data_IF_949885723864
#
_entry.id   IF_949885723864
#
_cell.length_a   1.000
_cell.length_b   1.000
_cell.length_c   1.000
_cell.angle_alpha   90.00
_cell.angle_beta   90.00
_cell.angle_gamma   90.00
#
_symmetry.space_group_name_H-M   'P 1'
#
loop_
_entity.id
_entity.type
_entity.pdbx_description
1 polymer ?
#
# COMPACT_ATOMS: atom_id res chain seq x y z
N UNK A 1 -21.92 2.93 -1.81
CA UNK A 1 -20.84 2.98 -0.74
C UNK A 1 -19.72 3.91 -0.64
N UNK A 2 -19.30 4.73 0.26
CA UNK A 2 -18.36 5.79 0.56
C UNK A 2 -17.08 4.87 0.32
N UNK A 3 -16.05 5.30 -0.79
CA UNK A 3 -15.10 4.83 -0.95
C UNK A 3 -14.42 6.11 -0.46
N UNK A 4 -13.51 5.69 0.09
CA UNK A 4 -11.87 5.95 0.83
C UNK A 4 -10.79 6.24 -0.07
N UNK A 5 -10.30 7.70 -0.40
CA UNK A 5 -8.83 8.06 -0.54
C UNK A 5 -7.73 7.43 0.38
N UNK A 6 -7.03 6.52 -0.43
CA UNK A 6 -5.75 6.94 0.54
C UNK A 6 -4.57 7.28 -0.74
N UNK A 7 -3.39 7.67 0.17
CA UNK A 7 -2.42 7.62 0.04
C UNK A 7 -1.81 6.31 0.81
N UNK A 8 -0.68 5.68 -0.30
CA UNK A 8 0.41 4.69 0.41
C UNK A 8 1.70 5.18 0.33
N UNK A 9 2.60 5.25 1.24
CA UNK A 9 3.43 6.09 1.18
C UNK A 9 4.62 4.70 2.17
N UNK A 10 5.39 4.91 2.24
CA UNK A 10 6.72 3.84 2.55
C UNK A 10 7.78 5.06 3.31
N UNK A 11 7.71 5.20 4.82
CA UNK A 11 8.46 5.50 5.66
C UNK A 11 10.39 5.90 5.24
N UNK A 12 10.66 5.10 4.27
CA UNK A 12 11.98 4.64 3.85
C UNK A 12 12.13 5.38 2.42
N UNK A 13 11.59 5.65 1.96
CA UNK A 13 11.10 6.70 0.72
C UNK A 13 12.19 7.76 0.51
N UNK A 14 12.41 8.21 -0.18
CA UNK A 14 13.44 9.07 -0.46
C UNK A 14 12.56 10.49 -1.00
N UNK A 15 11.99 9.86 -2.03
CA UNK A 15 11.07 11.22 -2.98
C UNK A 15 9.73 10.63 -2.71
N UNK A 16 9.14 11.30 -1.20
CA UNK A 16 8.00 10.52 -1.08
C UNK A 16 6.64 10.98 -2.12
N UNK A 17 6.72 11.86 -2.78
CA UNK A 17 6.00 12.60 -3.82
C UNK A 17 5.72 12.00 -4.91
N UNK A 18 7.00 11.73 -5.25
CA UNK A 18 7.63 10.47 -6.37
C UNK A 18 6.89 9.35 -6.35
N UNK A 19 7.32 9.10 -4.81
CA UNK A 19 7.45 7.32 -5.05
C UNK A 19 5.79 7.15 -4.40
N UNK A 20 4.82 7.70 -3.32
CA UNK A 20 3.55 7.72 -3.02
C UNK A 20 2.65 7.37 -4.01
N UNK A 21 2.08 6.41 -3.98
CA UNK A 21 0.57 6.14 -4.80
C UNK A 21 -0.45 6.68 -4.01
N UNK A 22 -1.24 6.87 -5.15
CA UNK A 22 -3.24 6.95 -4.81
C UNK A 22 -4.06 5.87 -5.00
N UNK A 23 -4.58 5.45 -3.99
CA UNK A 23 -5.74 4.46 -4.68
C UNK A 23 -7.31 4.82 -3.77
N UNK A 24 -8.46 4.58 -4.78
CA UNK A 24 -9.69 4.66 -4.10
C UNK A 24 -9.85 2.62 -3.91
N UNK A 25 -10.98 3.02 -2.70
CA UNK A 25 -11.39 1.75 -2.46
C UNK A 25 -12.66 1.87 -1.49
N UNK A 26 -13.70 0.49 -1.51
CA UNK A 26 -14.16 0.87 -0.61
C UNK A 26 -13.81 0.03 1.10
N UNK A 27 -12.42 0.20 1.28
CA UNK A 27 -12.15 -1.04 2.29
C UNK A 27 -11.86 0.02 3.09
N UNK A 28 -11.89 -0.48 4.77
CA UNK A 28 -11.84 0.63 6.19
C UNK A 28 -9.99 0.90 6.09
N UNK A 29 -9.85 1.23 6.91
CA UNK A 29 -8.62 1.39 7.02
C UNK A 29 -7.40 0.62 7.74
N UNK A 30 -8.15 0.35 8.52
CA UNK A 30 -7.19 -1.12 9.20
C UNK A 30 -7.67 -2.27 8.04
N UNK A 31 -8.43 -2.69 7.33
CA UNK A 31 -8.56 -3.56 6.22
C UNK A 31 -7.57 -3.43 5.84
N UNK A 32 -7.53 -1.81 4.85
CA UNK A 32 -6.08 -2.29 4.10
C UNK A 32 -4.72 -2.35 4.65
N UNK A 33 -5.01 -2.10 6.17
CA UNK A 33 -3.45 -2.49 6.45
C UNK A 33 -2.97 -3.52 6.43
N UNK A 34 -4.29 -4.65 7.00
CA UNK A 34 -4.06 -6.02 6.65
C UNK A 34 -4.25 -6.63 5.64
N UNK A 35 -4.24 -6.09 4.66
CA UNK A 35 -4.07 -6.45 3.13
C UNK A 35 -2.47 -6.17 2.67
N UNK A 36 -2.38 -4.68 3.01
CA UNK A 36 -0.84 -4.54 2.80
C UNK A 36 0.14 -5.43 3.57
N UNK A 37 -0.22 -5.57 4.39
CA UNK A 37 0.76 -6.38 5.35
C UNK A 37 0.86 -7.74 4.81
N UNK A 38 -0.26 -8.67 5.01
CA UNK A 38 -0.16 -9.62 4.04
C UNK A 38 0.70 -9.78 2.73
N UNK A 39 0.07 -9.02 1.70
CA UNK A 39 0.79 -9.01 0.45
C UNK A 39 2.32 -8.80 0.62
N UNK A 40 2.57 -7.68 1.61
CA UNK A 40 4.80 -7.86 2.03
C UNK A 40 4.55 -9.15 2.60
N UNK A 41 4.44 -10.10 3.41
CA UNK A 41 4.79 -11.30 4.04
C UNK A 41 4.80 -12.37 2.99
N UNK A 42 3.62 -12.25 1.94
CA UNK A 42 3.65 -13.20 0.82
C UNK A 42 4.70 -12.71 -0.17
N UNK A 43 4.93 -11.71 -0.44
CA UNK A 43 5.52 -11.15 -1.45
C UNK A 43 7.37 -11.58 -1.02
N UNK A 44 7.74 -11.40 0.25
CA UNK A 44 8.55 -12.22 1.05
C UNK A 44 8.79 -13.54 1.05
N UNK A 45 7.90 -14.29 1.10
CA UNK A 45 7.54 -15.96 0.94
C UNK A 45 7.97 -16.14 -0.39
N UNK A 46 7.81 -15.54 -1.65
CA UNK A 46 7.91 -16.11 -2.73
C UNK A 46 9.04 -15.22 -3.67
N UNK A 47 9.68 -14.64 -3.24
CA UNK A 47 10.54 -13.61 -3.77
C UNK A 47 12.31 -13.62 -2.84
N UNK A 48 12.11 -12.74 -1.83
CA UNK A 48 13.13 -12.77 -0.83
C UNK A 48 12.59 -12.17 0.40
N UNK A 49 13.27 -12.58 1.56
CA UNK A 49 12.31 -12.17 2.75
C UNK A 49 13.38 -10.97 2.94
N UNK A 50 14.48 -10.24 2.54
CA UNK A 50 14.73 -8.90 2.68
C UNK A 50 13.88 -7.70 1.74
N UNK A 51 13.27 -7.94 1.11
CA UNK A 51 12.31 -6.62 0.21
C UNK A 51 11.36 -6.60 0.68
N UNK A 52 11.11 -5.75 0.15
CA UNK A 52 9.27 -5.24 0.47
C UNK A 52 9.19 -4.50 -1.13
N UNK A 53 7.57 -5.03 -0.63
CA UNK A 53 7.17 -4.94 -2.28
C UNK A 53 6.72 -3.34 -2.39
N UNK A 54 7.37 -2.62 -3.16
CA UNK A 54 7.28 -1.65 -3.81
C UNK A 54 5.94 -1.20 -4.13
N UNK A 55 5.53 0.38 -3.93
CA UNK A 55 4.47 1.04 -3.81
C UNK A 55 3.46 0.78 -5.04
N UNK A 56 4.33 1.46 -6.28
CA UNK A 56 3.91 0.96 -8.26
C UNK A 56 3.32 -0.74 -7.97
N UNK A 57 4.54 -1.69 -7.11
CA UNK A 57 3.79 -2.90 -7.48
C UNK A 57 2.81 -3.27 -6.71
N UNK A 58 2.83 -2.39 -5.77
CA UNK A 58 1.74 -2.93 -4.61
C UNK A 58 0.57 -2.28 -5.32
N UNK A 59 0.35 -1.35 -5.81
CA UNK A 59 -1.59 -0.75 -6.62
C UNK A 59 -1.45 -1.06 -7.75
N UNK A 60 -0.19 -2.27 -8.65
CA UNK A 60 -0.92 -3.26 -9.84
C UNK A 60 -1.62 -4.19 -9.49
N UNK A 61 -0.85 -4.98 -8.17
CA UNK A 61 -1.42 -6.14 -7.76
C UNK A 61 -3.28 -6.10 -6.98
N UNK A 62 -2.95 -4.91 -6.02
CA UNK A 62 -4.35 -3.93 -5.79
C UNK A 62 -5.38 -3.99 -7.04
N UNK A 63 -4.88 -3.51 -7.76
CA UNK A 63 -6.28 -3.33 -8.61
C UNK A 63 -6.89 -4.02 -9.83
N UNK A 64 -5.73 -5.33 -9.61
CA UNK A 64 -5.71 -6.23 -10.45
C UNK A 64 -6.70 -7.50 -9.60
N UNK A 65 -6.68 -7.53 -8.27
CA UNK A 65 -7.26 -8.92 -7.10
C UNK A 65 -8.05 -8.38 -6.56
N UNK A 66 -8.25 -7.12 -6.15
CA UNK A 66 -9.16 -6.26 -5.34
C UNK A 66 -9.81 -5.39 -5.70
N UNK A 67 -10.73 -4.66 -5.22
CA UNK A 67 -11.62 -3.51 -5.74
C UNK A 67 -11.06 -2.39 -5.47
N UNK A 68 -9.98 -1.96 -6.01
CA UNK A 68 -8.88 -0.92 -5.97
C UNK A 68 -8.87 -0.64 -7.34
N UNK A 69 -8.97 0.60 -7.07
CA UNK A 69 -8.71 1.38 -8.26
C UNK A 69 -7.51 2.57 -7.89
N UNK A 70 -6.57 2.41 -8.70
CA UNK A 70 -5.28 3.71 -9.02
C UNK A 70 -6.02 5.20 -9.55
N UNK A 71 -5.51 5.86 -8.58
CA UNK A 71 -5.48 7.27 -9.38
C UNK A 71 -4.69 8.28 -8.91
N UNK A 72 -3.60 8.03 -8.41
CA UNK A 72 -1.83 8.27 -8.28
C UNK A 72 -2.17 9.95 -9.86
N UNK A 73 -2.52 9.73 -10.76
CA UNK A 73 -2.38 10.64 -11.36
C UNK A 73 -3.00 11.57 -11.73
N UNK A 74 -4.26 11.55 -11.19
CA UNK A 74 -5.33 12.70 -10.83
C UNK A 74 -5.01 13.01 -9.59
N UNK A 75 -5.02 12.41 -8.89
CA UNK A 75 -4.53 12.77 -7.14
C UNK A 75 -3.24 13.28 -7.05
N UNK A 76 -2.41 13.95 -7.69
CA UNK A 76 -1.43 13.72 -7.65
C UNK A 76 -0.97 15.42 -6.68
N UNK A 77 -2.05 16.33 -7.04
CA UNK A 77 -2.44 17.88 -6.89
C UNK A 77 -2.45 17.55 -4.93
N UNK A 78 -3.04 16.36 -5.03
CA UNK A 78 -3.61 16.33 -3.13
C UNK A 78 -2.04 16.38 -2.46
N UNK A 79 -1.04 16.16 -2.98
CA UNK A 79 0.21 15.60 -1.92
C UNK A 79 0.53 16.78 -1.14
N UNK A 80 0.91 17.92 -1.21
CA UNK A 80 0.69 19.42 -0.35
C UNK A 80 0.10 19.47 0.61
N UNK A 81 -1.54 18.72 0.63
CA UNK A 81 -2.17 18.82 1.46
C UNK A 81 -2.22 17.66 2.67
N UNK A 82 -1.02 16.50 2.18
CA UNK A 82 -0.77 15.46 2.85
C UNK A 82 0.37 15.33 3.37
N UNK A 83 1.78 16.24 3.23
CA UNK A 83 2.47 16.24 3.69
C UNK A 83 2.80 16.18 5.11
N UNK A 84 3.23 15.48 5.98
CA UNK A 84 4.26 15.59 7.20
C UNK A 84 5.51 15.08 7.17
N UNK A 85 5.96 16.02 8.42
CA UNK A 85 7.13 15.69 8.82
C UNK A 85 7.15 14.03 9.22
N UNK A 86 8.36 13.01 8.92
CA UNK A 86 8.51 11.70 8.60
C UNK A 86 8.26 11.21 10.57
N UNK A 87 8.80 12.09 11.44
CA UNK A 87 8.71 12.05 12.64
C UNK A 87 7.53 12.11 13.22
N UNK A 88 6.73 12.48 12.51
CA UNK A 88 5.27 12.83 13.22
C UNK A 88 4.31 11.39 12.33
N UNK A 89 4.60 10.74 11.25
CA UNK A 89 4.06 9.68 10.34
C UNK A 89 3.38 8.74 11.94
N UNK A 90 2.28 8.26 11.75
CA UNK A 90 1.45 6.93 12.20
C UNK A 90 1.66 6.07 11.42
N UNK A 91 0.98 4.76 11.49
CA UNK A 91 0.67 3.79 10.62
C UNK A 91 -0.93 4.46 9.66
N UNK A 92 -1.03 5.05 10.11
CA UNK A 92 -2.65 5.48 9.37
C UNK A 92 -2.60 6.63 10.08
N UNK A 93 -2.49 7.89 9.17
CA UNK A 93 -2.80 9.21 9.40
C UNK A 93 -4.12 9.85 8.13
N UNK A 94 -4.83 10.71 8.93
CA UNK A 94 -6.01 11.48 8.37
C UNK A 94 -5.48 12.81 8.10
N UNK A 95 -5.77 12.80 6.75
CA UNK A 95 -5.75 14.25 6.45
C UNK A 95 -6.84 14.84 5.97
N UNK A 96 -7.78 16.12 6.83
CA UNK A 96 -8.81 16.77 6.32
C UNK A 96 -8.78 18.02 5.78
N UNK A 97 -9.17 18.84 4.81
CA UNK A 97 -9.04 19.85 4.15
C UNK A 97 -9.88 20.66 3.51
N UNK A 98 -10.38 21.26 2.83
CA UNK A 98 -10.92 21.91 2.02
C UNK A 98 -10.67 22.26 0.58
N UNK A 99 -10.87 22.02 -0.64
CA UNK A 99 -10.31 21.92 -2.28
C UNK A 99 -11.29 22.66 -2.71
N UNK A 100 -11.27 23.63 -3.81
CA UNK A 100 -12.01 23.98 -4.70
C UNK A 100 -13.77 23.98 -4.04
N UNK A 101 -13.93 23.75 -3.04
CA UNK A 101 -14.85 24.62 -1.80
C UNK A 101 -15.62 23.20 -1.67
N UNK A 102 -14.90 22.10 -1.71
CA UNK A 102 -15.83 20.66 -1.57
C UNK A 102 -14.73 20.17 -0.19
N UNK A 103 -15.03 19.38 0.93
CA UNK A 103 -14.24 18.93 2.24
C UNK A 103 -13.66 17.33 1.61
N UNK A 104 -12.66 17.25 1.68
CA UNK A 104 -11.72 16.19 1.34
C UNK A 104 -11.06 15.42 2.50
N UNK A 105 -11.36 14.16 1.90
CA UNK A 105 -10.70 13.35 3.24
C UNK A 105 -9.35 12.27 2.30
N UNK A 106 -7.92 13.02 3.03
CA UNK A 106 -7.12 11.08 2.21
C UNK A 106 -6.39 10.98 4.00
N UNK A 107 -6.41 9.45 3.65
CA UNK A 107 -6.20 8.79 4.97
C UNK A 107 -4.52 8.53 3.92
N UNK A 108 -3.93 8.68 4.83
CA UNK A 108 -1.99 7.72 4.24
C UNK A 108 -1.97 6.59 5.45
N UNK A 109 -1.65 5.78 4.65
CA UNK A 109 -1.15 4.25 5.24
C UNK A 109 0.27 3.91 5.37
N UNK A 110 0.84 4.42 5.98
CA UNK A 110 2.47 3.87 5.74
C UNK A 110 2.68 2.05 5.56
N UNK A 111 3.04 1.90 4.66
CA UNK A 111 3.30 0.66 3.89
C UNK A 111 4.13 -0.44 5.42
N UNK A 112 5.32 0.38 5.62
CA UNK A 112 6.05 -0.03 6.29
C UNK A 112 5.74 -0.75 7.87
N UNK A 113 5.11 0.31 8.31
CA UNK A 113 4.44 0.56 10.08
C UNK A 113 3.23 -0.77 9.53
N UNK A 114 2.76 -0.44 8.39
CA UNK A 114 1.80 -1.28 8.09
C UNK A 114 1.95 -3.17 8.39
N UNK A 115 3.20 -3.04 7.65
CA UNK A 115 3.93 -4.44 7.55
C UNK A 115 4.39 -5.02 9.00
N UNK A 116 5.14 -3.72 9.95
CA UNK A 116 5.38 -4.52 11.06
C UNK A 116 4.47 -4.53 12.35
N UNK A 117 2.82 -3.51 12.01
CA UNK A 117 1.65 -4.26 12.57
C UNK A 117 1.47 -5.41 12.50
N UNK A 118 1.24 -6.05 11.28
CA UNK A 118 0.75 -7.59 10.98
C UNK A 118 1.77 -8.29 11.46
N UNK A 119 3.06 -7.69 12.34
CA UNK A 119 3.93 -9.29 12.27
C UNK A 119 3.73 -9.45 13.60
N UNK A 120 4.26 -11.19 13.28
CA UNK A 120 4.42 -11.96 14.51
C UNK A 120 3.49 -13.56 14.30
N UNK A 121 3.21 -14.24 15.34
CA UNK A 121 2.72 -15.44 15.46
C UNK A 121 1.30 -15.70 14.50
N UNK A 122 0.61 -14.23 13.95
CA UNK A 122 -0.61 -14.85 13.60
C UNK A 122 -0.07 -14.47 11.89
N UNK A 123 0.50 -14.25 11.32
CA UNK A 123 0.97 -13.56 9.94
C UNK A 123 0.04 -14.72 9.19
N UNK A 124 0.58 -15.57 8.89
CA UNK A 124 -0.17 -16.72 8.42
C UNK A 124 -1.52 -17.09 8.01
N UNK A 125 -1.88 -16.83 9.31
CA UNK A 125 -3.43 -16.76 9.03
C UNK A 125 -4.37 -15.25 8.57
N UNK A 126 -3.34 -14.19 8.46
CA UNK A 126 -3.63 -13.27 8.52
C UNK A 126 -3.38 -13.51 6.72
N UNK A 127 -2.35 -14.05 6.48
CA UNK A 127 -1.94 -14.12 4.54
C UNK A 127 -3.37 -15.25 4.10
N UNK A 128 -3.72 -16.11 4.81
CA UNK A 128 -4.94 -16.96 4.22
C UNK A 128 -6.44 -16.18 4.66
N UNK A 129 -6.57 -15.06 5.40
CA UNK A 129 -7.73 -14.33 5.67
C UNK A 129 -7.93 -13.30 4.15
N UNK A 130 -6.51 -12.68 3.81
CA UNK A 130 -6.85 -11.28 3.03
C UNK A 130 -5.82 -11.74 1.86
N UNK A 131 -5.38 -12.68 1.69
CA UNK A 131 -4.67 -13.37 0.14
C UNK A 131 -6.06 -13.76 -0.80
N UNK A 132 -5.73 -13.28 -2.10
CA UNK A 132 -6.90 -14.18 -2.76
C UNK A 132 -5.93 -15.78 -3.06
N UNK A 133 -6.96 -16.38 -2.79
CA UNK A 133 -6.26 -17.76 -2.67
C UNK A 133 -6.33 -18.41 -4.50
N UNK A 134 -5.52 -17.59 -5.09
CA UNK A 134 -5.27 -18.23 -6.36
C UNK A 134 -3.55 -18.70 -6.73
N UNK A 135 -3.50 -19.29 -7.80
CA UNK A 135 -2.00 -19.45 -8.41
C UNK A 135 -1.95 -18.33 -9.36
N UNK A 136 -2.60 -17.18 -9.94
CA UNK A 136 -2.35 -16.29 -10.65
C UNK A 136 -2.21 -14.83 -9.34
N UNK A 137 -2.19 -15.33 -8.37
CA UNK A 137 -1.96 -14.45 -7.47
C UNK A 137 -0.74 -14.47 -7.30
N UNK A 138 -0.25 -15.28 -6.84
CA UNK A 138 0.53 -15.88 -6.63
C UNK A 138 2.35 -15.80 -7.97
N UNK A 139 1.59 -16.19 -9.25
CA UNK A 139 2.39 -15.70 -10.25
C UNK A 139 2.67 -14.08 -10.20
N UNK A 140 1.36 -13.52 -10.33
CA UNK A 140 1.44 -12.13 -10.59
C UNK A 140 2.80 -11.56 -9.58
N UNK A 141 2.96 -11.98 -8.30
CA UNK A 141 4.00 -11.17 -7.15
C UNK A 141 5.04 -12.41 -7.89
N UNK A 142 5.23 -13.32 -7.97
CA UNK A 142 6.38 -13.70 -8.58
C UNK A 142 7.23 -13.38 -9.90
N UNK A 143 6.24 -12.71 -10.43
CA UNK A 143 6.74 -12.13 -11.89
C UNK A 143 7.02 -10.36 -11.83
N UNK A 144 7.19 -9.79 -10.30
CA UNK A 144 7.23 -8.56 -10.05
C UNK A 144 8.89 -8.62 -9.51
N UNK A 145 9.38 -10.10 -9.31
CA UNK A 145 10.72 -10.55 -8.73
C UNK A 145 11.26 -10.39 -10.19
N UNK A 146 11.40 -9.95 -11.57
CA UNK A 146 11.96 -9.18 -12.50
C UNK A 146 11.61 -7.81 -12.33
N UNK A 147 11.90 -7.05 -11.49
CA UNK A 147 11.46 -5.47 -11.65
C UNK A 147 12.50 -5.25 -10.69
N UNK A 148 13.38 -5.82 -9.83
CA UNK A 148 14.36 -6.04 -8.76
C UNK A 148 15.60 -6.61 -9.18
N UNK A 149 16.26 -5.86 -9.60
CA UNK A 149 17.57 -5.95 -9.98
C UNK A 149 19.02 -7.03 -9.77
N UNK A 150 18.56 -6.51 -8.43
CA UNK A 150 19.73 -7.49 -7.32
C UNK A 150 19.58 -8.62 -7.28
N UNK A 151 18.00 -8.97 -7.21
CA UNK A 151 17.87 -10.24 -6.98
C UNK A 151 17.78 -11.02 -8.12
N UNK A 152 18.22 -10.72 -9.18
CA UNK A 152 18.95 -11.68 -10.67
C UNK A 152 20.60 -11.91 -10.15
N UNK A 153 20.42 -12.77 -9.69
CA UNK A 153 21.82 -13.81 -9.83
C UNK A 153 22.17 -14.59 -10.46
#
# INVERSE_FOLDING_TARGET
MKENLYKLSHYYSIDDEKQSVFIRTSFEPMEMVKIIGAMNFKFEELVDDSECLDETHMVRVLGKFYPVEDVTKTSRELYPYTELDKNEWGMIDVFEFEKDGEQMTVTQIDIYEAREYCCGAGYKELMKAYLPPTKEFENEMMNLADDYPHLKQ
#
